data_IF_678775457118
#
_entry.id   IF_678775457118
#
_cell.length_a   1.000
_cell.length_b   1.000
_cell.length_c   1.000
_cell.angle_alpha   90.00
_cell.angle_beta   90.00
_cell.angle_gamma   90.00
#
_symmetry.space_group_name_H-M   'P 1'
#
loop_
_entity.id
_entity.type
_entity.pdbx_description
1 polymer ?
#
# COMPACT_ATOMS: atom_id res chain seq x y z
N UNK A 1 21.00 -10.95 -16.12
CA UNK A 1 19.74 -12.39 -15.37
C UNK A 1 18.81 -12.21 -16.19
N UNK A 2 18.25 -13.38 -16.93
CA UNK A 2 16.85 -13.50 -17.29
C UNK A 2 15.68 -12.97 -16.45
N UNK A 3 14.82 -11.70 -17.11
CA UNK A 3 13.68 -11.10 -17.08
C UNK A 3 12.68 -12.13 -16.00
N UNK A 4 13.07 -12.87 -14.57
CA UNK A 4 12.12 -13.89 -14.15
C UNK A 4 10.65 -13.24 -14.10
N UNK A 5 9.78 -14.00 -14.64
CA UNK A 5 8.43 -13.67 -13.93
C UNK A 5 8.11 -14.35 -12.87
N UNK A 6 8.92 -15.24 -11.73
CA UNK A 6 8.51 -15.74 -10.86
C UNK A 6 8.38 -15.16 -9.37
N UNK A 7 7.47 -14.48 -8.67
CA UNK A 7 7.67 -13.28 -7.96
C UNK A 7 8.88 -13.84 -6.52
N UNK A 8 8.84 -15.71 -6.17
CA UNK A 8 9.84 -16.13 -5.24
C UNK A 8 11.52 -15.36 -5.74
N UNK A 9 11.71 -15.82 -7.00
CA UNK A 9 12.63 -15.31 -7.55
C UNK A 9 13.46 -13.71 -8.12
N UNK A 10 12.01 -12.95 -8.01
CA UNK A 10 11.90 -11.76 -8.15
C UNK A 10 12.63 -11.31 -6.70
N UNK A 11 11.85 -11.37 -5.68
CA UNK A 11 12.30 -11.06 -4.22
C UNK A 11 13.57 -11.48 -3.81
N UNK A 12 14.05 -12.44 -4.51
CA UNK A 12 15.81 -12.80 -3.51
C UNK A 12 16.41 -11.51 -5.07
N UNK A 13 16.33 -11.78 -6.28
CA UNK A 13 17.08 -11.13 -7.24
C UNK A 13 16.68 -10.11 -7.98
N UNK A 14 15.76 -9.33 -7.95
CA UNK A 14 14.95 -8.04 -8.62
C UNK A 14 16.67 -7.22 -8.21
N UNK A 15 16.42 -5.64 -8.94
CA UNK A 15 17.17 -4.91 -9.31
C UNK A 15 18.73 -5.98 -9.60
N UNK A 16 18.80 -6.71 -9.32
CA UNK A 16 20.05 -7.37 -9.42
C UNK A 16 21.49 -7.38 -9.02
N UNK A 17 21.42 -6.80 -7.77
CA UNK A 17 21.93 -6.89 -6.46
C UNK A 17 22.63 -8.27 -5.97
N UNK A 18 24.25 -8.24 -6.80
CA UNK A 18 24.76 -9.80 -6.19
C UNK A 18 25.72 -10.28 -5.35
N UNK A 19 26.13 -8.69 -4.87
CA UNK A 19 26.89 -8.54 -3.84
C UNK A 19 27.34 -7.07 -3.71
N UNK A 20 28.03 -6.89 -2.24
CA UNK A 20 28.53 -5.41 -2.21
C UNK A 20 29.72 -4.87 -2.70
N UNK A 21 29.68 -4.03 -3.64
CA UNK A 21 30.64 -3.88 -4.53
C UNK A 21 32.25 -3.56 -4.07
N UNK A 22 32.03 -2.91 -2.70
CA UNK A 22 33.22 -2.54 -1.79
C UNK A 22 33.66 -3.67 -1.30
N UNK A 23 32.97 -4.75 -0.35
CA UNK A 23 33.15 -5.76 0.33
C UNK A 23 33.29 -6.84 0.01
N UNK A 24 32.36 -7.62 -0.89
CA UNK A 24 31.79 -8.76 -2.03
C UNK A 24 31.26 -9.03 -0.69
N UNK A 25 30.55 -8.54 0.21
CA UNK A 25 29.77 -9.20 0.90
C UNK A 25 28.22 -9.52 0.08
N UNK A 26 27.37 -10.73 0.42
CA UNK A 26 26.53 -11.48 -0.40
C UNK A 26 25.26 -10.50 0.31
N UNK A 27 24.91 -10.99 1.83
CA UNK A 27 23.81 -9.98 2.56
C UNK A 27 24.40 -8.69 2.01
N UNK A 28 23.03 -7.82 2.12
CA UNK A 28 23.61 -6.47 1.98
C UNK A 28 23.58 -5.63 3.39
N UNK A 29 24.82 -5.42 3.14
CA UNK A 29 24.97 -4.38 4.35
C UNK A 29 24.33 -2.74 4.46
N UNK A 30 24.14 -2.62 6.06
CA UNK A 30 23.18 -1.49 6.77
C UNK A 30 24.38 -0.61 6.19
N UNK A 31 24.49 0.66 5.65
CA UNK A 31 24.94 1.92 5.39
C UNK A 31 24.58 2.63 6.50
N UNK A 32 25.19 3.01 7.68
CA UNK A 32 24.28 4.02 8.36
C UNK A 32 25.39 5.01 8.48
N UNK A 33 25.31 5.47 7.46
CA UNK A 33 26.20 7.05 7.28
C UNK A 33 25.12 8.09 6.95
N UNK A 34 25.25 9.41 7.18
CA UNK A 34 24.14 10.32 7.12
C UNK A 34 24.88 10.88 5.37
N UNK A 35 26.15 10.95 5.07
CA UNK A 35 26.92 11.81 3.98
C UNK A 35 27.97 10.84 4.02
N UNK A 36 28.11 11.44 2.14
CA UNK A 36 28.75 10.43 1.39
C UNK A 36 30.37 11.66 1.13
N UNK A 37 31.24 11.50 1.11
CA UNK A 37 32.60 12.14 0.64
C UNK A 37 32.52 12.15 -0.84
N UNK A 38 32.75 13.32 -1.51
CA UNK A 38 33.38 13.73 -2.98
C UNK A 38 34.37 13.12 -3.31
N UNK A 39 34.51 12.73 -4.67
CA UNK A 39 35.70 12.79 -5.28
C UNK A 39 36.33 14.00 -5.42
N UNK A 40 35.88 15.31 -5.74
CA UNK A 40 36.34 16.62 -5.60
C UNK A 40 35.17 17.10 -6.02
N UNK A 41 35.35 18.36 -6.14
CA UNK A 41 34.38 19.72 -6.72
C UNK A 41 33.56 20.09 -7.88
N UNK A 42 34.18 19.02 -9.15
CA UNK A 42 33.27 19.07 -10.34
C UNK A 42 32.37 17.48 -9.84
N UNK A 43 32.98 16.66 -9.27
CA UNK A 43 31.95 15.39 -8.87
C UNK A 43 30.32 15.97 -8.10
N UNK A 44 30.97 16.50 -7.13
CA UNK A 44 30.15 17.59 -6.16
C UNK A 44 29.41 18.13 -7.17
N UNK A 45 29.58 19.30 -7.85
CA UNK A 45 28.87 19.89 -8.91
C UNK A 45 28.14 18.92 -9.37
N UNK A 46 28.47 18.01 -10.31
CA UNK A 46 27.98 17.12 -11.40
C UNK A 46 26.79 16.25 -10.68
N UNK A 47 26.76 15.87 -8.89
CA UNK A 47 26.07 15.07 -8.38
C UNK A 47 24.60 16.26 -8.28
N UNK A 48 24.83 17.30 -7.43
CA UNK A 48 23.95 18.40 -7.25
C UNK A 48 23.26 18.55 -8.23
N UNK A 49 23.96 18.93 -9.47
CA UNK A 49 23.09 19.28 -11.02
C UNK A 49 22.54 18.43 -11.75
N UNK A 50 22.17 17.03 -11.05
CA UNK A 50 21.73 15.47 -11.75
C UNK A 50 22.47 15.26 -12.75
N UNK A 51 23.82 15.59 -13.36
CA UNK A 51 24.43 15.63 -14.15
C UNK A 51 25.03 13.97 -13.78
N UNK A 52 25.48 13.59 -12.80
CA UNK A 52 25.60 12.28 -12.25
C UNK A 52 24.54 11.80 -11.23
N UNK A 53 24.78 10.17 -11.03
CA UNK A 53 23.95 9.17 -10.25
C UNK A 53 25.14 9.23 -8.88
N UNK A 54 24.57 9.70 -7.76
CA UNK A 54 25.42 9.06 -6.82
C UNK A 54 24.84 9.19 -5.53
N UNK A 55 26.06 9.19 -4.22
CA UNK A 55 25.03 8.76 -3.13
C UNK A 55 26.00 10.46 -2.59
N UNK A 56 24.61 11.10 -1.96
CA UNK A 56 25.06 12.59 -1.02
C UNK A 56 25.03 12.60 -0.09
N UNK A 57 23.68 12.04 0.52
CA UNK A 57 23.14 11.97 1.69
C UNK A 57 21.92 10.98 1.96
N UNK A 58 22.19 10.29 2.79
CA UNK A 58 21.26 9.11 3.16
C UNK A 58 19.75 9.29 2.94
N UNK A 59 19.43 10.84 3.60
CA UNK A 59 17.99 11.29 3.18
C UNK A 59 17.15 11.31 1.94
N UNK A 60 18.14 10.94 1.32
CA UNK A 60 17.87 11.04 -0.44
C UNK A 60 17.97 10.13 -1.03
N UNK A 61 18.94 9.12 -0.80
CA UNK A 61 19.37 8.05 -1.68
C UNK A 61 20.68 7.48 -0.38
N UNK A 62 20.44 6.19 -0.32
CA UNK A 62 21.30 5.07 0.51
C UNK A 62 21.59 4.19 -0.42
N UNK A 63 22.75 3.33 -0.41
CA UNK A 63 22.98 2.27 -0.81
C UNK A 63 22.10 0.60 -0.17
N UNK A 64 21.56 0.55 0.51
CA UNK A 64 20.68 -0.84 1.71
C UNK A 64 19.42 -0.39 0.95
N UNK A 65 19.01 1.26 1.31
CA UNK A 65 17.33 1.55 0.47
C UNK A 65 17.63 1.46 -0.82
N UNK A 66 18.79 1.25 -2.00
CA UNK A 66 18.36 1.55 -3.30
C UNK A 66 18.29 -0.03 -3.13
N UNK A 67 18.48 -1.06 -2.90
CA UNK A 67 18.78 -2.79 -2.93
C UNK A 67 17.21 -2.79 -3.08
N UNK A 68 16.47 -2.27 -1.62
CA UNK A 68 15.16 -2.58 -1.58
C UNK A 68 14.27 -1.94 -2.51
N UNK A 69 14.13 -0.72 -2.67
CA UNK A 69 13.71 -0.26 -3.90
C UNK A 69 13.51 -0.42 -5.36
N UNK A 70 15.05 -1.11 -5.51
CA UNK A 70 15.06 -1.88 -6.93
C UNK A 70 14.49 -3.13 -7.00
N UNK A 71 14.11 -4.09 -5.77
CA UNK A 71 13.73 -4.89 -5.56
C UNK A 71 12.18 -4.87 -5.40
N UNK A 72 11.03 -3.89 -4.59
CA UNK A 72 10.48 -3.56 -4.66
C UNK A 72 9.42 -3.34 -6.31
N UNK A 73 10.60 -2.65 -6.87
CA UNK A 73 10.34 -2.07 -7.93
C UNK A 73 10.00 -3.43 -8.87
N UNK A 74 10.82 -4.07 -8.90
CA UNK A 74 10.61 -5.15 -9.51
C UNK A 74 9.69 -6.24 -9.31
N UNK A 75 9.20 -6.28 -7.60
CA UNK A 75 7.69 -7.54 -7.67
C UNK A 75 6.95 -6.46 -8.43
N UNK A 76 6.53 -5.38 -8.25
CA UNK A 76 5.69 -4.54 -8.96
C UNK A 76 5.65 -4.54 -10.50
N UNK A 77 6.83 -4.91 -11.02
CA UNK A 77 6.43 -4.33 -12.54
C UNK A 77 7.31 -3.14 -13.03
N UNK A 78 7.74 -2.41 -11.89
CA UNK A 78 7.85 -1.10 -12.12
C UNK A 78 9.43 -0.44 -12.32
N UNK A 79 9.60 0.51 -13.00
CA UNK A 79 10.40 1.19 -13.59
C UNK A 79 11.65 1.74 -12.22
N UNK A 80 10.90 2.25 -11.51
CA UNK A 80 11.66 2.84 -9.81
C UNK A 80 10.87 3.14 -8.97
N UNK A 81 11.52 2.93 -7.71
CA UNK A 81 11.01 3.35 -6.33
C UNK A 81 11.62 4.29 -5.52
N UNK A 82 10.87 4.66 -4.92
CA UNK A 82 11.22 6.04 -3.40
C UNK A 82 10.97 5.11 -2.74
N UNK A 83 11.42 4.49 -1.26
CA UNK A 83 11.23 4.44 -0.05
C UNK A 83 11.36 5.82 1.17
N UNK A 84 10.36 5.96 1.69
CA UNK A 84 10.36 6.65 2.54
C UNK A 84 9.81 6.10 4.18
N UNK A 85 9.58 6.75 5.30
CA UNK A 85 9.19 6.52 6.65
C UNK A 85 8.28 6.04 6.82
N UNK A 86 7.06 5.67 6.12
CA UNK A 86 6.12 5.10 6.29
C UNK A 86 5.07 5.21 5.25
N UNK A 87 3.83 4.32 5.32
CA UNK A 87 2.62 4.10 3.94
C UNK A 87 2.02 5.27 4.22
N UNK A 88 2.09 5.90 5.38
CA UNK A 88 0.92 7.67 5.50
C UNK A 88 2.25 8.55 4.68
N UNK A 89 3.33 8.77 4.80
CA UNK A 89 4.20 9.44 4.00
C UNK A 89 4.45 8.88 2.28
N UNK A 90 3.89 7.85 2.35
CA UNK A 90 3.74 7.37 0.79
C UNK A 90 2.98 7.80 0.12
N UNK A 91 1.73 7.67 0.56
CA UNK A 91 0.14 8.45 -0.19
C UNK A 91 0.24 9.97 0.14
N UNK A 92 0.78 10.55 1.19
CA UNK A 92 1.26 11.51 1.14
C UNK A 92 1.95 12.37 -0.06
N UNK A 93 2.99 11.65 0.00
CA UNK A 93 3.75 12.54 -1.19
C UNK A 93 3.59 11.81 -2.88
N UNK A 94 2.18 10.74 -2.46
CA UNK A 94 1.99 10.18 -4.19
C UNK A 94 1.20 11.30 -4.50
N UNK A 95 0.27 11.69 -3.88
CA UNK A 95 -0.26 13.41 -4.01
C UNK A 95 -0.13 14.16 -4.04
N UNK A 96 1.24 15.29 -3.24
CA UNK A 96 1.66 16.31 -3.39
C UNK A 96 2.59 16.11 -4.46
N UNK A 97 2.87 14.71 -5.36
CA UNK A 97 3.46 14.96 -6.21
C UNK A 97 3.20 15.29 -7.11
N UNK A 98 1.67 15.65 -7.59
CA UNK A 98 0.60 15.33 -8.74
C UNK A 98 -0.13 16.88 -8.47
N UNK A 99 -0.76 17.22 -7.15
CA UNK A 99 -1.48 18.22 -6.06
C UNK A 99 -0.36 19.47 -6.20
N UNK A 100 -1.08 20.67 -6.24
CA UNK A 100 -1.04 21.67 -5.41
C UNK A 100 -2.01 22.52 -4.76
N UNK A 101 -1.89 23.37 -3.90
CA UNK A 101 -2.86 24.43 -3.53
C UNK A 101 -4.22 24.70 -4.66
N UNK A 102 -5.17 24.59 -4.12
CA UNK A 102 -6.26 24.33 -5.41
C UNK A 102 -6.44 23.41 -6.43
N UNK A 103 -5.76 22.44 -5.95
CA UNK A 103 -6.34 21.60 -6.76
C UNK A 103 -7.26 20.66 -6.23
N UNK A 104 -7.41 19.08 -7.13
CA UNK A 104 -8.36 18.07 -6.87
C UNK A 104 -7.61 16.79 -7.45
N UNK A 105 -7.87 15.81 -6.72
CA UNK A 105 -8.04 14.33 -6.93
C UNK A 105 -9.30 13.64 -6.64
N UNK A 106 -9.35 12.67 -7.24
CA UNK A 106 -10.90 11.78 -7.34
C UNK A 106 -10.39 10.48 -6.45
N UNK A 107 -10.75 10.22 -5.47
CA UNK A 107 -10.28 9.16 -4.56
C UNK A 107 -11.50 7.84 -4.70
N UNK A 108 -11.41 6.51 -4.53
CA UNK A 108 -12.66 5.60 -3.93
C UNK A 108 -12.91 6.09 -2.50
N UNK A 109 -14.16 5.56 -2.43
CA UNK A 109 -14.66 5.99 -0.91
C UNK A 109 -14.67 4.43 -0.31
N UNK A 110 -14.07 3.70 -0.71
CA UNK A 110 -13.06 2.19 -0.01
C UNK A 110 -11.43 2.67 0.39
N UNK A 111 -11.05 2.78 1.06
CA UNK A 111 -9.91 3.08 1.90
C UNK A 111 -10.16 2.57 3.50
N UNK A 112 -8.63 2.49 3.68
CA UNK A 112 -8.41 2.41 4.79
C UNK A 112 -8.19 3.56 5.73
N UNK A 113 -8.88 3.88 6.81
CA UNK A 113 -9.76 4.83 7.71
C UNK A 113 -8.25 6.19 7.78
N UNK A 114 -6.85 5.73 8.23
CA UNK A 114 -6.02 6.54 8.06
C UNK A 114 -5.55 7.29 6.83
N UNK A 115 -5.95 6.94 5.93
CA UNK A 115 -6.01 7.39 4.14
C UNK A 115 -7.38 8.28 4.23
N UNK A 116 -8.39 8.35 4.58
CA UNK A 116 -9.78 8.87 5.11
C UNK A 116 -9.33 10.29 5.56
N UNK A 117 -8.91 10.04 6.92
CA UNK A 117 -8.67 10.76 7.76
C UNK A 117 -7.23 11.94 7.05
N UNK A 118 -6.62 11.41 6.67
CA UNK A 118 -5.55 12.13 5.84
C UNK A 118 -5.81 12.94 4.94
N UNK A 119 -6.74 12.43 4.01
CA UNK A 119 -7.12 13.16 2.48
C UNK A 119 -8.12 14.07 3.12
N UNK A 120 -9.40 13.68 3.82
CA UNK A 120 -10.70 14.73 4.46
C UNK A 120 -9.94 16.23 5.21
N UNK A 121 -8.93 15.85 5.99
CA UNK A 121 -8.84 16.35 6.98
C UNK A 121 -7.58 17.29 6.49
N UNK A 122 -6.33 16.78 6.48
CA UNK A 122 -5.20 17.01 6.34
C UNK A 122 -4.48 17.74 5.61
N UNK A 123 -4.93 17.05 4.20
CA UNK A 123 -4.20 17.68 2.81
C UNK A 123 -5.54 18.92 2.61
N UNK A 124 -6.84 18.85 2.99
CA UNK A 124 -7.92 20.11 3.00
C UNK A 124 -6.94 21.13 3.76
N UNK A 125 -6.07 21.23 4.39
CA UNK A 125 -5.16 22.46 5.26
C UNK A 125 -4.68 22.66 4.36
N UNK A 126 -3.64 21.67 3.21
CA UNK A 126 -3.13 21.85 2.56
C UNK A 126 -3.74 22.93 1.43
N UNK A 127 -5.19 22.87 1.04
CA UNK A 127 -5.70 23.15 0.11
C UNK A 127 -5.67 22.66 -1.23
N UNK A 128 -5.46 21.28 -0.93
CA UNK A 128 -5.87 20.41 -1.86
C UNK A 128 -7.34 19.24 -1.04
N UNK A 129 -8.14 19.06 -2.62
CA UNK A 129 -9.42 18.84 -2.06
C UNK A 129 -9.69 17.53 -2.20
N UNK A 130 -10.39 16.29 -1.65
CA UNK A 130 -10.63 15.27 -2.29
C UNK A 130 -12.01 15.14 -2.77
N UNK A 131 -12.11 13.85 -3.88
CA UNK A 131 -13.66 13.70 -4.15
C UNK A 131 -13.60 12.35 -4.15
N UNK A 132 -14.82 12.01 -3.62
CA UNK A 132 -15.00 10.39 -2.90
C UNK A 132 -15.73 9.88 -4.55
N UNK A 133 -15.23 8.66 -5.03
CA UNK A 133 -16.30 8.11 -5.60
C UNK A 133 -16.74 6.13 -5.34
N UNK A 134 -17.39 6.29 -5.36
CA UNK A 134 -17.79 4.72 -5.34
C UNK A 134 -17.43 3.54 -6.18
N UNK A 135 -16.80 3.01 -6.05
CA UNK A 135 -15.89 2.04 -6.86
C UNK A 135 -17.08 0.67 -7.58
N UNK A 136 -18.29 0.81 -7.17
CA UNK A 136 -18.67 -0.47 -7.68
C UNK A 136 -19.09 -0.05 -9.13
N UNK A 137 -19.46 1.36 -9.93
CA UNK A 137 -19.86 1.94 -11.13
C UNK A 137 -17.76 2.83 -11.05
N UNK A 138 -17.39 2.28 -12.35
CA UNK A 138 -16.32 2.87 -12.71
C UNK A 138 -16.52 4.47 -13.23
N UNK A 139 -17.67 4.53 -13.47
CA UNK A 139 -17.95 5.83 -14.23
C UNK A 139 -18.22 6.85 -13.18
N UNK A 140 -18.62 6.54 -11.74
CA UNK A 140 -18.32 7.47 -10.77
C UNK A 140 -17.00 8.38 -10.71
N UNK A 141 -16.10 7.35 -11.17
CA UNK A 141 -14.65 8.37 -11.17
C UNK A 141 -14.93 8.96 -12.37
N UNK A 142 -15.41 9.05 -13.28
CA UNK A 142 -15.53 10.01 -14.54
C UNK A 142 -16.17 11.06 -14.22
N UNK A 143 -17.58 11.27 -13.66
CA UNK A 143 -18.40 11.84 -13.22
C UNK A 143 -17.56 12.99 -12.05
N UNK A 144 -16.56 12.51 -11.44
CA UNK A 144 -16.11 13.46 -9.94
C UNK A 144 -14.91 14.07 -11.06
N UNK A 145 -14.51 14.25 -12.07
CA UNK A 145 -13.67 14.81 -12.67
C UNK A 145 -13.88 16.51 -13.45
N UNK A 146 -13.13 17.10 -13.13
CA UNK A 146 -12.75 18.72 -13.57
C UNK A 146 -11.29 18.70 -13.60
N UNK A 147 -11.26 20.06 -14.07
CA UNK A 147 -10.03 20.81 -14.93
C UNK A 147 -9.15 20.65 -13.34
N UNK A 148 -9.31 20.51 -12.76
CA UNK A 148 -8.25 20.89 -11.43
C UNK A 148 -8.21 19.15 -11.29
N UNK A 149 -8.63 18.43 -11.71
CA UNK A 149 -8.38 16.68 -11.23
C UNK A 149 -7.16 16.24 -12.00
N UNK A 150 -6.22 16.10 -10.51
CA UNK A 150 -4.43 15.75 -10.74
C UNK A 150 -4.54 14.22 -10.87
N UNK A 151 -5.10 13.34 -10.19
CA UNK A 151 -5.19 12.56 -9.90
C UNK A 151 -6.12 10.96 -9.75
N UNK A 152 -6.47 9.75 -10.27
CA UNK A 152 -6.95 9.04 -9.13
C UNK A 152 -6.46 8.30 -8.33
N UNK A 153 -6.91 8.08 -6.65
CA UNK A 153 -6.73 6.99 -6.20
C UNK A 153 -7.09 6.18 -5.63
N UNK A 154 -6.55 5.00 -5.17
CA UNK A 154 -7.50 3.35 -4.93
C UNK A 154 -6.80 2.79 -4.04
N UNK A 155 -7.52 1.76 -3.23
CA UNK A 155 -6.55 0.48 -2.91
C UNK A 155 -6.91 -0.83 -3.45
N UNK A 156 -6.13 -1.38 -3.50
CA UNK A 156 -6.68 -2.93 -4.33
C UNK A 156 -7.40 -3.93 -3.91
N UNK A 157 -7.30 -3.73 -2.27
CA UNK A 157 -8.14 -4.61 -1.45
C UNK A 157 -8.44 -4.13 -0.37
N UNK A 158 -9.29 -2.97 -0.64
CA UNK A 158 -9.59 -2.53 0.85
C UNK A 158 -10.24 -2.74 2.16
N UNK A 159 -9.96 -1.97 3.18
CA UNK A 159 -10.37 -3.00 4.42
C UNK A 159 -10.88 -1.07 4.90
N UNK A 160 -12.48 -1.88 5.60
CA UNK A 160 -13.02 -3.46 5.58
C UNK A 160 -14.00 -3.78 4.71
N UNK A 161 -14.18 -3.40 3.18
CA UNK A 161 -15.00 -3.57 2.93
C UNK A 161 -14.50 -5.02 1.79
N UNK A 162 -13.16 -5.29 1.43
CA UNK A 162 -12.58 -6.12 0.90
C UNK A 162 -13.33 -6.31 -0.93
N UNK A 163 -13.48 -4.85 -1.01
CA UNK A 163 -13.85 -5.17 -2.26
C UNK A 163 -12.65 -4.64 -4.02
N UNK A 164 -12.59 -5.99 -4.46
CA UNK A 164 -11.42 -6.07 -5.31
C UNK A 164 -11.65 -4.31 -5.95
N UNK A 165 -10.55 -3.36 -6.42
CA UNK A 165 -10.97 -2.15 -7.03
C UNK A 165 -10.82 -2.39 -8.51
N UNK A 166 -11.53 -1.75 -9.26
CA UNK A 166 -11.99 -2.14 -11.00
C UNK A 166 -10.33 -1.08 -11.85
N UNK A 167 -9.32 -1.64 -11.36
CA UNK A 167 -8.22 -1.57 -11.58
C UNK A 167 -8.29 -0.30 -13.48
N UNK A 168 -8.54 -1.60 -13.71
CA UNK A 168 -8.42 -1.21 -15.58
C UNK A 168 -9.79 -0.45 -15.94
N UNK A 169 -10.52 -0.80 -15.38
CA UNK A 169 -12.22 -0.06 -16.15
C UNK A 169 -11.43 1.67 -15.69
N UNK A 170 -10.75 1.79 -14.74
CA UNK A 170 -10.58 3.28 -14.17
C UNK A 170 -9.40 3.56 -14.37
N UNK A 171 -8.64 2.98 -14.71
CA UNK A 171 -7.57 3.74 -15.44
C UNK A 171 -7.29 3.93 -17.03
N UNK A 172 -8.64 3.28 -17.59
CA UNK A 172 -8.54 3.74 -19.04
C UNK A 172 -9.36 4.78 -18.77
N UNK A 173 -10.35 5.20 -18.27
CA UNK A 173 -11.54 6.11 -17.63
C UNK A 173 -10.35 7.45 -17.84
N UNK A 174 -9.07 7.40 -16.56
CA UNK A 174 -8.05 8.51 -16.61
C UNK A 174 -7.62 8.77 -17.68
N UNK A 175 -7.03 7.51 -18.07
CA UNK A 175 -6.21 7.63 -19.52
C UNK A 175 -6.60 8.50 -20.23
N UNK A 176 -7.97 8.86 -20.93
CA UNK A 176 -8.90 9.69 -21.62
C UNK A 176 -8.86 10.81 -21.57
N UNK A 177 -8.48 10.93 -20.28
CA UNK A 177 -8.40 12.45 -19.33
C UNK A 177 -6.94 13.08 -19.07
N UNK A 178 -5.99 12.14 -19.19
CA UNK A 178 -4.80 12.06 -18.40
C UNK A 178 -4.73 12.56 -17.13
N UNK A 179 -5.31 11.62 -16.42
CA UNK A 179 -5.37 11.69 -15.43
C UNK A 179 -4.85 10.00 -14.74
N UNK A 180 -3.68 9.89 -13.79
CA UNK A 180 -2.72 9.10 -13.66
C UNK A 180 -3.50 7.99 -12.37
N UNK A 181 -3.61 6.83 -12.78
CA UNK A 181 -4.19 6.37 -11.56
C UNK A 181 -3.21 5.59 -10.41
N UNK A 182 -3.30 5.98 -9.30
CA UNK A 182 -2.54 5.52 -8.30
C UNK A 182 -3.23 4.32 -7.60
N UNK A 183 -2.22 3.58 -7.45
CA UNK A 183 -2.98 2.31 -6.28
C UNK A 183 -1.68 1.81 -5.12
N UNK A 184 -2.87 2.11 -3.98
CA UNK A 184 -2.27 1.25 -2.91
C UNK A 184 -2.59 -0.26 -2.47
N UNK A 185 -1.51 -0.80 -2.77
CA UNK A 185 -1.25 -2.37 -3.12
C UNK A 185 -0.58 -3.16 -1.83
N UNK A 186 -0.68 -2.08 -0.88
CA UNK A 186 -0.31 -2.38 0.54
C UNK A 186 -0.99 -3.99 1.28
N UNK A 187 -2.23 -4.37 0.73
CA UNK A 187 -3.27 -5.52 1.02
C UNK A 187 -3.29 -6.70 0.30
N UNK A 188 -2.40 -6.21 -0.67
CA UNK A 188 -2.78 -7.47 -1.96
C UNK A 188 -0.90 -7.64 -2.36
N UNK A 189 0.00 -7.18 -2.20
CA UNK A 189 1.36 -7.51 -2.68
C UNK A 189 1.69 -9.17 -2.76
N UNK A 190 2.03 -9.11 -4.61
CA UNK A 190 2.54 -10.49 -4.59
C UNK A 190 1.18 -10.65 -6.12
N UNK A 191 0.39 -11.08 -5.23
CA UNK A 191 -0.96 -11.59 -5.52
C UNK A 191 -1.71 -10.57 -6.49
N UNK A 192 -1.55 -9.28 -7.11
CA UNK A 192 -1.79 -7.95 -7.96
C UNK A 192 -0.54 -7.71 -8.23
N UNK A 193 -0.74 -7.33 -9.30
CA UNK A 193 0.36 -6.22 -9.95
C UNK A 193 -0.40 -4.90 -10.39
N UNK A 194 -0.84 -3.80 -9.91
CA UNK A 194 -1.76 -2.75 -10.27
C UNK A 194 -1.56 -2.25 -11.74
N UNK A 195 0.34 -2.61 -11.59
CA UNK A 195 0.74 -1.30 -13.42
C UNK A 195 0.55 -2.63 -13.87
N UNK A 196 0.59 -3.68 -14.22
CA UNK A 196 0.11 -4.39 -14.99
C UNK A 196 -1.21 -4.12 -15.64
N UNK A 197 -2.30 -3.49 -14.92
CA UNK A 197 -3.64 -3.50 -15.01
C UNK A 197 -3.93 -1.97 -15.24
N UNK A 198 -2.61 -0.78 -15.56
CA UNK A 198 -3.07 0.20 -16.08
C UNK A 198 -2.57 1.70 -15.10
N UNK A 199 -2.66 1.04 -13.81
CA UNK A 199 -2.06 2.23 -12.81
C UNK A 199 -0.77 2.84 -13.23
N UNK A 200 -0.92 3.77 -12.93
CA UNK A 200 0.68 4.61 -13.15
C UNK A 200 1.87 4.44 -12.17
N UNK A 201 1.18 4.35 -11.08
CA UNK A 201 2.03 4.46 -9.46
C UNK A 201 1.35 3.55 -8.69
N UNK A 202 1.95 2.43 -7.85
CA UNK A 202 1.97 2.00 -6.71
C UNK A 202 2.20 2.87 -5.49
N UNK A 203 1.62 2.34 -4.34
CA UNK A 203 1.77 3.00 -3.40
C UNK A 203 1.95 1.71 -1.64
N UNK A 204 2.81 1.25 -1.49
CA UNK A 204 2.87 0.38 -0.69
C UNK A 204 3.16 1.05 1.07
N UNK A 205 2.41 0.94 2.03
CA UNK A 205 3.07 0.10 3.07
C UNK A 205 3.92 -0.52 4.04
N UNK A 206 5.47 -0.80 3.25
CA UNK A 206 6.11 -2.01 3.65
C UNK A 206 5.82 -2.39 5.34
N UNK A 207 5.53 -1.68 6.04
CA UNK A 207 5.12 -2.25 7.35
C UNK A 207 4.19 -3.47 7.68
N UNK A 208 3.60 -3.81 5.88
CA UNK A 208 2.62 -4.95 6.19
C UNK A 208 3.08 -6.07 6.09
N UNK A 209 1.99 -6.99 5.09
CA UNK A 209 2.85 -7.83 4.16
C UNK A 209 4.16 -8.03 3.51
N UNK A 210 4.84 -6.85 3.42
CA UNK A 210 5.86 -6.82 2.67
C UNK A 210 6.69 -7.53 4.21
N UNK A 211 7.26 -6.14 5.10
CA UNK A 211 7.98 -6.58 6.08
C UNK A 211 7.70 -7.74 6.86
N UNK A 212 6.21 -8.37 6.79
CA UNK A 212 5.77 -9.27 7.36
C UNK A 212 5.54 -9.45 8.77
N UNK A 213 6.12 -9.02 9.91
CA UNK A 213 6.94 -9.30 10.79
C UNK A 213 6.07 -8.48 12.67
N UNK A 214 5.94 -7.41 11.99
CA UNK A 214 5.69 -6.30 12.99
C UNK A 214 6.85 -5.72 13.50
N UNK A 215 8.14 -5.86 13.29
CA UNK A 215 9.36 -5.15 13.39
C UNK A 215 9.59 -3.82 13.18
N UNK A 216 8.78 -3.18 11.96
CA UNK A 216 9.75 -2.24 11.35
C UNK A 216 8.75 -1.19 10.65
N UNK A 217 8.15 -0.23 10.26
CA UNK A 217 7.41 1.02 9.44
C UNK A 217 8.57 1.25 8.58
N UNK A 218 7.96 1.54 7.71
CA UNK A 218 8.29 1.80 6.15
C UNK A 218 7.17 2.23 5.18
N UNK A 219 7.33 2.94 4.04
CA UNK A 219 6.23 3.03 2.70
C UNK A 219 7.32 3.08 1.59
N UNK A 220 6.45 2.71 0.84
CA UNK A 220 7.10 3.65 -0.52
C UNK A 220 6.16 3.93 -1.84
N UNK A 221 6.56 4.59 -2.72
CA UNK A 221 6.17 5.21 -4.47
C UNK A 221 6.73 4.02 -5.09
N UNK A 222 6.40 3.32 -6.41
CA UNK A 222 6.75 2.49 -7.55
C UNK A 222 6.15 3.20 -8.42
N UNK A 223 7.10 3.82 -9.19
CA UNK A 223 6.88 4.79 -10.44
C UNK A 223 6.68 3.47 -11.54
N UNK A 224 5.01 2.99 -12.44
CA UNK A 224 5.25 2.24 -13.22
C UNK A 224 6.37 2.62 -14.70
N UNK A 225 6.40 3.82 -15.00
CA UNK A 225 6.82 4.28 -16.37
C UNK A 225 6.08 4.59 -17.19
N UNK A 226 4.63 4.20 -17.25
CA UNK A 226 3.74 3.72 -18.11
C UNK A 226 2.93 5.15 -18.28
N UNK A 227 3.10 6.40 -17.40
CA UNK A 227 1.87 7.52 -18.26
C UNK A 227 3.04 8.64 -18.82
N UNK A 228 2.49 9.04 -19.67
CA UNK A 228 3.01 10.44 -19.89
C UNK A 228 2.31 11.59 -19.32
N UNK A 229 3.68 12.07 -18.56
CA UNK A 229 3.67 13.38 -17.48
C UNK A 229 3.52 14.36 -18.49
N UNK A 230 3.50 14.53 -19.61
CA UNK A 230 3.62 15.78 -20.57
C UNK A 230 2.59 16.23 -21.46
N UNK A 231 1.53 14.93 -21.47
CA UNK A 231 0.69 14.52 -22.68
C UNK A 231 -0.53 15.79 -22.46
N UNK A 232 -0.72 16.42 -21.00
CA UNK A 232 -1.63 17.64 -21.36
C UNK A 232 -0.71 18.22 -19.73
N UNK A 233 0.30 19.80 -20.06
CA UNK A 233 0.87 20.25 -19.40
C UNK A 233 -0.08 21.12 -17.99
N UNK A 234 -1.20 21.47 -18.84
CA UNK A 234 -1.91 22.09 -17.95
C UNK A 234 -2.82 21.00 -16.96
N UNK A 235 -3.03 20.25 -16.97
CA UNK A 235 -3.00 19.36 -15.86
C UNK A 235 -2.05 18.59 -15.05
N UNK A 236 -0.97 18.68 -15.16
CA UNK A 236 0.18 18.50 -14.71
C UNK A 236 1.53 19.04 -14.83
N UNK A 237 0.86 20.50 -14.17
CA UNK A 237 1.95 21.84 -14.26
C UNK A 237 3.38 20.99 -13.15
N UNK A 238 3.14 20.87 -12.37
CA UNK A 238 4.53 20.30 -11.57
C UNK A 238 5.59 19.11 -12.27
N UNK A 239 5.00 19.03 -13.40
CA UNK A 239 5.79 18.49 -14.29
C UNK A 239 6.30 19.23 -15.96
N UNK A 240 5.46 20.10 -15.55
CA UNK A 240 5.65 20.71 -17.01
C UNK A 240 5.95 22.48 -16.93
N UNK A 241 5.94 22.70 -15.88
CA UNK A 241 6.66 24.03 -15.44
C UNK A 241 7.92 24.62 -15.00
N UNK A 242 8.64 25.11 -14.88
CA UNK A 242 10.06 24.79 -14.40
C UNK A 242 10.31 25.13 -12.85
N UNK A 243 11.06 24.45 -12.52
CA UNK A 243 11.47 24.36 -11.05
C UNK A 243 12.27 25.25 -10.71
N UNK A 244 12.26 26.44 -10.55
CA UNK A 244 13.30 26.83 -9.99
C UNK A 244 14.02 27.09 -8.83
N UNK A 245 14.01 25.51 -8.03
CA UNK A 245 15.12 24.83 -7.05
C UNK A 245 16.15 23.78 -8.28
N UNK A 246 16.03 23.59 -9.17
CA UNK A 246 16.37 23.04 -10.22
C UNK A 246 16.68 23.58 -11.49
N UNK A 247 16.98 25.45 -11.33
CA UNK A 247 17.59 25.70 -12.25
C UNK A 247 16.65 26.13 -13.80
N UNK A 248 15.08 25.10 -13.15
CA UNK A 248 14.44 25.80 -14.63
C UNK A 248 14.09 24.65 -15.11
N UNK A 249 14.37 23.22 -14.55
CA UNK A 249 13.93 22.20 -15.07
C UNK A 249 12.71 21.83 -14.95
N UNK A 250 12.14 20.85 -16.11
CA UNK A 250 10.82 20.44 -16.42
C UNK A 250 11.10 19.03 -16.22
N UNK A 251 10.44 18.43 -15.02
CA UNK A 251 10.30 16.93 -14.99
C UNK A 251 10.20 16.03 -15.76
N UNK A 252 8.96 16.49 -16.49
CA UNK A 252 8.46 15.49 -17.58
C UNK A 252 9.37 15.14 -18.87
N UNK A 253 10.30 16.55 -19.14
CA UNK A 253 11.68 16.62 -19.95
C UNK A 253 12.58 16.09 -19.61
N UNK A 254 13.10 16.71 -19.08
CA UNK A 254 14.29 16.24 -18.50
C UNK A 254 14.62 15.39 -17.71
N UNK A 255 13.64 14.51 -17.24
CA UNK A 255 14.04 13.22 -16.52
C UNK A 255 13.94 12.19 -17.73
N UNK A 256 13.68 11.81 -18.44
CA UNK A 256 13.47 11.10 -19.79
C UNK A 256 14.72 10.94 -20.33
N UNK A 257 15.03 12.31 -20.75
CA UNK A 257 16.29 12.79 -21.88
C UNK A 257 17.93 11.85 -20.87
N UNK A 258 17.52 11.79 -19.64
CA UNK A 258 18.96 11.58 -18.52
C UNK A 258 18.86 10.61 -18.25
N UNK A 259 18.19 9.91 -17.93
CA UNK A 259 17.46 8.34 -17.37
C UNK A 259 17.55 7.34 -18.47
N UNK A 260 17.10 7.93 -20.11
CA UNK A 260 16.33 6.34 -21.08
C UNK A 260 14.82 6.25 -20.44
N UNK A 261 14.43 6.60 -19.09
CA UNK A 261 12.97 5.80 -18.87
C UNK A 261 12.59 7.24 -18.74
N UNK A 262 10.80 6.73 -18.41
CA UNK A 262 9.78 7.97 -17.99
C UNK A 262 9.83 7.40 -16.14
N UNK A 263 10.69 8.03 -15.68
CA UNK A 263 10.28 7.92 -14.66
C UNK A 263 10.22 9.00 -13.53
N UNK A 264 9.73 10.07 -14.15
CA UNK A 264 9.68 11.13 -13.74
C UNK A 264 9.25 11.84 -12.32
N UNK A 265 7.90 10.88 -12.00
CA UNK A 265 6.63 10.79 -10.94
C UNK A 265 8.28 10.24 -9.58
N UNK A 266 9.24 8.88 -9.83
CA UNK A 266 10.17 9.25 -9.24
C UNK A 266 11.10 9.60 -8.37
N UNK A 267 11.49 10.25 -9.43
CA UNK A 267 12.25 11.21 -9.42
C UNK A 267 12.50 12.41 -8.96
N UNK A 268 11.03 13.08 -9.32
CA UNK A 268 10.40 14.25 -8.94
C UNK A 268 10.13 14.13 -7.52
N UNK A 269 9.62 12.91 -7.15
CA UNK A 269 9.25 12.57 -5.39
C UNK A 269 10.59 12.03 -4.68
N UNK A 270 11.61 12.22 -4.99
CA UNK A 270 12.79 11.76 -4.31
C UNK A 270 13.37 13.19 -4.22
N UNK A 271 13.83 14.20 -5.29
CA UNK A 271 14.56 15.20 -5.13
C UNK A 271 13.84 16.49 -4.32
N UNK A 272 12.31 16.80 -4.46
CA UNK A 272 11.47 17.68 -4.70
C UNK A 272 10.78 17.43 -2.72
N UNK A 273 10.07 16.52 -3.26
CA UNK A 273 9.53 15.89 -1.70
C UNK A 273 10.37 15.34 -0.51
N UNK A 274 11.24 14.21 -0.97
CA UNK A 274 11.35 13.46 0.16
C UNK A 274 13.23 13.92 0.64
N UNK A 275 13.68 15.26 -0.27
CA UNK A 275 14.70 16.08 0.05
C UNK A 275 14.54 17.42 1.00
N UNK A 276 12.67 17.84 0.37
CA UNK A 276 12.71 18.99 1.07
C UNK A 276 11.60 18.43 2.53
N UNK A 277 10.70 17.61 2.02
CA UNK A 277 9.97 17.73 3.49
C UNK A 277 10.21 16.54 4.42
N UNK A 278 11.18 15.58 4.22
CA UNK A 278 12.21 14.50 5.16
C UNK A 278 11.14 13.32 4.84
N UNK A 279 10.90 12.93 6.17
CA UNK A 279 10.48 11.17 6.08
C UNK A 279 11.21 10.03 5.36
N UNK A 280 12.68 10.07 5.29
CA UNK A 280 13.53 8.88 4.68
C UNK A 280 13.52 7.96 5.62
N UNK A 281 13.33 6.71 4.92
CA UNK A 281 13.39 5.35 5.73
C UNK A 281 15.19 5.12 6.50
N UNK A 282 14.79 5.03 7.50
CA UNK A 282 16.32 4.58 7.93
C UNK A 282 17.15 3.28 7.27
N UNK A 283 18.18 3.30 7.07
CA UNK A 283 18.98 1.79 6.76
C UNK A 283 18.55 0.91 7.07
N UNK A 284 18.76 0.37 8.47
CA UNK A 284 18.13 -0.42 9.55
C UNK A 284 16.89 -0.76 9.24
N UNK A 285 15.77 -0.03 9.04
CA UNK A 285 14.37 -0.33 8.85
C UNK A 285 14.60 -1.21 7.54
N UNK A 286 15.21 -0.46 6.13
CA UNK A 286 15.07 -0.97 5.17
C UNK A 286 15.59 -2.17 5.06
N UNK A 287 16.72 -2.59 5.73
CA UNK A 287 17.32 -3.82 5.72
C UNK A 287 16.59 -4.94 5.92
N UNK A 288 15.84 -4.29 7.33
CA UNK A 288 14.93 -5.55 8.01
C UNK A 288 13.71 -6.12 7.01
N UNK A 289 12.92 -4.56 6.26
CA UNK A 289 11.87 -5.04 5.56
C UNK A 289 12.83 -5.51 4.06
N UNK A 290 14.00 -5.54 3.41
CA UNK A 290 14.58 -6.93 2.74
C UNK A 290 14.39 -8.06 3.34
N UNK A 291 15.04 -8.49 4.65
CA UNK A 291 14.51 -10.03 5.26
C UNK A 291 13.08 -10.41 5.19
N UNK A 292 12.24 -9.57 5.38
CA UNK A 292 10.86 -9.71 5.13
C UNK A 292 10.02 -9.83 3.47
N UNK A 293 11.11 -9.04 2.67
CA UNK A 293 10.42 -9.06 1.08
C UNK A 293 11.01 -10.67 0.76
N UNK A 294 11.90 -10.91 0.92
CA UNK A 294 12.73 -12.38 0.59
C UNK A 294 12.38 -13.02 0.91
N UNK A 295 11.13 -13.28 1.55
CA UNK A 295 10.01 -14.49 2.17
C UNK A 295 8.60 -14.09 1.55
N UNK A 296 8.14 -13.22 1.16
CA UNK A 296 6.82 -12.36 1.10
C UNK A 296 6.23 -12.80 0.51
N UNK A 297 6.79 -13.49 -0.84
CA UNK A 297 5.87 -14.70 -1.82
C UNK A 297 5.43 -15.92 -1.01
N UNK A 298 6.25 -16.46 -0.07
CA UNK A 298 6.67 -17.50 0.20
C UNK A 298 5.16 -17.82 1.54
N UNK A 299 5.26 -15.84 2.51
CA UNK A 299 4.64 -16.23 3.44
C UNK A 299 2.72 -15.53 2.51
N UNK A 300 2.65 -14.94 1.61
CA UNK A 300 1.66 -14.54 0.73
C UNK A 300 0.67 -15.75 0.27
N UNK A 301 1.47 -16.59 -0.12
CA UNK A 301 0.59 -18.21 -0.27
C UNK A 301 0.38 -18.45 0.64
N UNK A 302 0.75 -18.73 1.91
CA UNK A 302 0.24 -19.14 3.10
C UNK A 302 -0.56 -18.67 3.59
N UNK A 303 -0.05 -17.36 3.77
CA UNK A 303 -1.65 -16.25 4.54
C UNK A 303 -3.04 -16.63 3.39
N UNK A 304 -2.88 -16.46 2.16
CA UNK A 304 -3.85 -16.59 1.44
C UNK A 304 -4.55 -18.17 1.51
N UNK A 305 -4.08 -19.35 1.24
CA UNK A 305 -4.21 -20.87 2.04
C UNK A 305 -4.98 -20.90 3.62
N UNK A 306 -4.24 -19.99 4.12
CA UNK A 306 -4.99 -20.22 5.68
C UNK A 306 -6.27 -19.55 5.62
N UNK A 307 -6.63 -18.38 4.49
CA UNK A 307 -7.46 -17.70 4.88
C UNK A 307 -8.63 -18.44 3.82
N UNK A 308 -8.49 -18.98 2.80
CA UNK A 308 -9.44 -19.96 2.36
C UNK A 308 -10.32 -20.89 3.16
N UNK A 309 -9.42 -21.28 3.90
CA UNK A 309 -10.01 -22.36 4.93
C UNK A 309 -10.36 -21.95 6.65
N UNK A 310 -9.77 -20.50 6.98
CA UNK A 310 -10.85 -20.01 7.78
C UNK A 310 -12.26 -19.35 7.20
N UNK A 311 -12.13 -18.90 5.99
CA UNK A 311 -13.72 -18.15 4.97
C UNK A 311 -14.76 -19.87 5.23
N UNK A 312 -14.13 -20.85 4.83
CA UNK A 312 -15.05 -22.08 4.83
C UNK A 312 -15.42 -22.75 5.82
N UNK A 313 -14.93 -22.15 7.01
CA UNK A 313 -15.31 -22.69 8.33
C UNK A 313 -16.09 -21.56 8.52
N UNK A 314 -15.81 -19.94 8.68
CA UNK A 314 -16.87 -19.51 9.28
C UNK A 314 -17.82 -19.08 8.48
N UNK A 315 -18.05 -19.77 6.91
CA UNK A 315 -18.97 -19.59 6.64
C UNK A 315 -20.14 -20.28 6.85
N UNK A 316 -19.84 -21.56 8.07
CA UNK A 316 -20.93 -22.92 8.16
C UNK A 316 -21.16 -22.39 9.51
N UNK A 317 -20.20 -21.75 10.44
CA UNK A 317 -20.39 -21.76 12.02
C UNK A 317 -21.89 -20.55 12.56
N UNK A 318 -22.57 -21.17 13.48
CA UNK A 318 -24.14 -21.47 13.22
C UNK A 318 -23.97 -19.85 14.29
N UNK A 319 -22.78 -18.82 14.76
CA UNK A 319 -22.81 -17.75 15.21
C UNK A 319 -22.13 -16.67 14.41
N UNK A 320 -21.46 -17.02 13.42
CA UNK A 320 -21.50 -15.95 12.11
C UNK A 320 -22.50 -15.90 11.61
N UNK A 321 -23.16 -14.37 11.78
CA UNK A 321 -23.92 -13.77 10.69
C UNK A 321 -23.30 -13.49 8.91
N UNK A 322 -22.41 -13.02 8.95
CA UNK A 322 -21.81 -12.66 7.51
C UNK A 322 -20.60 -12.99 7.89
N UNK A 323 -19.71 -13.55 6.78
CA UNK A 323 -18.38 -13.77 6.20
C UNK A 323 -17.77 -12.46 5.03
N UNK A 324 -17.00 -11.50 5.17
CA UNK A 324 -16.71 -10.87 3.95
C UNK A 324 -15.14 -11.02 3.94
N UNK A 325 -15.56 -11.37 2.22
CA UNK A 325 -14.04 -12.33 1.81
C UNK A 325 -14.39 -11.81 0.59
N UNK A 326 -13.27 -10.95 -0.15
CA UNK A 326 -13.33 -11.17 -2.02
C UNK A 326 -14.09 -11.94 -2.94
N UNK A 327 -13.81 -13.37 -2.60
CA UNK A 327 -14.40 -14.47 -3.29
C UNK A 327 -15.80 -14.60 -3.10
N UNK A 328 -16.56 -13.87 -2.01
CA UNK A 328 -17.87 -13.83 -1.49
C UNK A 328 -18.78 -12.86 -2.26
N UNK A 329 -17.90 -11.74 -2.86
CA UNK A 329 -18.68 -10.74 -3.52
C UNK A 329 -19.18 -11.88 -4.86
N UNK A 330 -20.26 -11.08 -5.44
CA UNK A 330 -20.90 -11.14 -6.87
C UNK A 330 -21.34 -10.33 -7.93
N UNK A 331 -21.12 -11.45 -8.86
CA UNK A 331 -21.45 -9.75 -9.85
C UNK A 331 -20.11 -9.35 -10.34
N UNK A 332 -20.21 -8.30 -11.05
CA UNK A 332 -18.89 -7.65 -11.57
C UNK A 332 -17.60 -7.32 -10.76
N UNK A 333 -18.06 -7.20 -9.11
CA UNK A 333 -17.37 -6.99 -8.00
C UNK A 333 -17.12 -8.25 -7.50
N UNK A 334 -17.40 -9.61 -7.51
CA UNK A 334 -16.44 -10.78 -7.53
C UNK A 334 -15.86 -11.28 -8.87
N UNK A 335 -16.30 -11.00 -9.61
CA UNK A 335 -14.89 -11.09 -11.15
C UNK A 335 -13.91 -10.56 -11.35
N UNK A 336 -13.88 -9.18 -10.52
CA UNK A 336 -12.80 -8.49 -10.08
C UNK A 336 -11.56 -9.37 -9.45
N UNK A 337 -12.02 -10.47 -8.34
CA UNK A 337 -11.02 -11.11 -8.22
C UNK A 337 -10.44 -11.72 -8.68
N UNK A 338 -11.09 -12.64 -9.55
CA UNK A 338 -10.21 -13.40 -11.06
C UNK A 338 -9.79 -13.06 -11.73
N UNK A 339 -9.72 -11.55 -11.92
CA UNK A 339 -9.25 -10.75 -12.95
C UNK A 339 -8.33 -10.60 -12.94
N UNK A 340 -7.61 -9.81 -11.76
CA UNK A 340 -7.06 -9.28 -11.34
C UNK A 340 -6.05 -9.65 -10.28
N UNK A 341 -6.44 -11.02 -9.72
CA UNK A 341 -5.51 -11.53 -8.26
C UNK A 341 -5.00 -12.96 -8.88
N UNK A 342 -3.76 -13.42 -8.96
CA UNK A 342 -3.23 -14.50 -9.16
C UNK A 342 -2.60 -15.22 -7.89
N UNK A 343 -2.60 -16.39 -7.86
CA UNK A 343 -2.10 -17.22 -6.87
C UNK A 343 -2.55 -16.80 -5.44
N UNK A 344 -4.14 -16.56 -5.02
CA UNK A 344 -4.70 -16.23 -4.27
C UNK A 344 -5.60 -15.00 -4.00
N UNK A 345 -6.58 -15.08 -3.03
CA UNK A 345 -7.61 -13.82 -2.93
C UNK A 345 -7.03 -13.57 -1.91
N UNK A 346 -6.15 -12.71 -0.69
CA UNK A 346 -6.00 -12.14 0.09
C UNK A 346 -5.83 -12.53 1.93
N UNK A 347 -5.50 -11.99 2.67
CA UNK A 347 -5.43 -12.87 4.23
C UNK A 347 -6.39 -12.15 4.75
N UNK A 348 -6.86 -10.78 4.25
CA UNK A 348 -8.23 -10.23 5.19
C UNK A 348 -9.41 -10.51 5.32
N UNK A 349 -9.94 -10.88 6.49
CA UNK A 349 -11.61 -11.11 6.33
C UNK A 349 -12.31 -10.41 7.32
N UNK A 350 -13.29 -10.10 7.08
CA UNK A 350 -14.19 -9.41 7.93
C UNK A 350 -15.46 -10.65 8.35
N UNK A 351 -15.82 -10.79 9.45
CA UNK A 351 -16.78 -11.24 10.18
C UNK A 351 -17.99 -10.57 10.96
N UNK A 352 -18.82 -10.58 10.86
CA UNK A 352 -20.01 -10.04 11.56
C UNK A 352 -20.41 -11.59 12.80
N UNK A 353 -20.55 -11.34 14.08
CA UNK A 353 -20.91 -12.00 15.11
C UNK A 353 -22.23 -11.88 15.17
N UNK A 354 -22.82 -13.14 15.76
CA UNK A 354 -24.58 -13.00 16.19
C UNK A 354 -24.62 -12.23 17.25
N UNK A 355 -25.34 -11.39 17.90
CA UNK A 355 -25.14 -10.38 19.32
C UNK A 355 -24.78 -9.44 19.06
N UNK A 356 -24.29 -9.02 18.16
CA UNK A 356 -23.59 -7.19 17.94
C UNK A 356 -22.33 -7.22 18.54
N UNK A 357 -22.16 -5.73 19.32
CA UNK A 357 -21.19 -5.38 19.82
C UNK A 357 -20.49 -6.31 21.36
N UNK A 358 -21.47 -6.70 22.22
CA UNK A 358 -20.64 -7.48 22.94
C UNK A 358 -20.71 -8.80 22.84
N UNK A 359 -21.03 -9.16 21.84
CA UNK A 359 -20.67 -10.50 21.39
C UNK A 359 -19.36 -10.67 20.60
N UNK A 360 -19.17 -9.49 19.80
CA UNK A 360 -17.74 -9.12 19.04
C UNK A 360 -16.74 -8.94 20.41
N UNK A 361 -17.10 -8.05 21.58
CA UNK A 361 -15.76 -8.26 22.13
C UNK A 361 -15.52 -9.50 23.12
N UNK A 362 -17.02 -10.29 23.20
CA UNK A 362 -16.48 -11.92 24.05
C UNK A 362 -15.44 -12.61 23.20
N UNK A 363 -15.89 -12.26 21.90
CA UNK A 363 -14.90 -13.24 20.58
C UNK A 363 -13.64 -12.43 20.51
N UNK A 364 -13.72 -11.26 20.60
CA UNK A 364 -11.65 -11.00 21.00
C UNK A 364 -11.31 -11.17 22.29
N UNK A 365 -11.98 -11.30 23.36
CA UNK A 365 -11.55 -11.57 24.45
C UNK A 365 -10.80 -13.07 24.69
N UNK A 366 -11.91 -13.75 23.74
CA UNK A 366 -12.00 -15.09 23.80
C UNK A 366 -10.61 -15.92 22.76
N UNK A 367 -9.83 -15.11 22.11
CA UNK A 367 -8.88 -15.62 21.45
C UNK A 367 -7.87 -15.88 22.07
N UNK A 368 -7.20 -16.84 21.83
CA UNK A 368 -5.95 -16.90 22.47
C UNK A 368 -4.51 -17.26 21.83
N UNK A 369 -4.69 -17.27 20.76
CA UNK A 369 -3.18 -17.40 19.63
C UNK A 369 -3.36 -16.13 18.77
N UNK A 370 -4.70 -15.58 18.31
CA UNK A 370 -4.55 -14.61 17.48
C UNK A 370 -4.12 -13.36 18.38
N UNK A 371 -3.95 -12.51 17.75
CA UNK A 371 -3.44 -10.97 18.71
C UNK A 371 -4.76 -9.92 18.56
N UNK A 372 -4.64 -9.51 19.61
CA UNK A 372 -5.61 -8.30 19.52
C UNK A 372 -5.03 -7.07 19.43
N UNK A 373 -4.65 -6.31 18.21
CA UNK A 373 -3.66 -5.26 17.22
C UNK A 373 -4.41 -4.55 16.59
N UNK A 374 -4.24 -3.53 16.46
CA UNK A 374 -4.90 -2.57 14.85
C UNK A 374 -3.28 -2.74 14.16
N UNK A 375 -3.40 -3.59 13.31
CA UNK A 375 -2.17 -4.64 12.50
C UNK A 375 -2.87 -4.76 11.14
N UNK A 376 -2.08 -5.15 10.25
CA UNK A 376 -2.46 -6.49 8.97
C UNK A 376 -1.23 -6.99 8.41
N UNK A 377 -0.79 -8.34 8.03
CA UNK A 377 -0.13 -9.04 7.48
C UNK A 377 1.09 -9.11 8.28
N UNK A 378 0.80 -9.36 9.67
CA UNK A 378 2.28 -9.93 10.17
C UNK A 378 2.19 -11.53 9.63
N UNK A 379 3.12 -12.15 10.22
CA UNK A 379 3.22 -13.38 9.87
C UNK A 379 2.21 -14.34 11.23
N UNK A 380 2.20 -13.65 12.47
CA UNK A 380 0.68 -13.89 13.00
C UNK A 380 -0.66 -13.36 12.80
N UNK A 381 -1.33 -14.21 13.18
CA UNK A 381 -2.87 -13.68 13.38
C UNK A 381 -3.66 -12.81 14.03
N UNK A 382 -4.23 -11.84 13.61
CA UNK A 382 -4.16 -10.60 14.48
C UNK A 382 -5.92 -10.86 14.04
N UNK A 383 -6.93 -9.83 15.09
CA UNK A 383 -7.82 -9.56 15.03
C UNK A 383 -8.02 -8.10 16.18
N UNK A 384 -9.25 -7.46 15.59
CA UNK A 384 -9.62 -6.19 16.03
C UNK A 384 -11.11 -6.04 15.97
N UNK A 385 -11.59 -5.62 16.75
CA UNK A 385 -13.39 -5.19 16.70
C UNK A 385 -13.11 -3.75 16.59
N UNK A 386 -13.26 -3.33 15.25
CA UNK A 386 -13.27 -2.10 14.76
C UNK A 386 -14.50 -0.80 15.49
N UNK A 387 -15.72 -1.64 15.94
CA UNK A 387 -16.57 -0.49 16.62
C UNK A 387 -16.25 0.10 18.07
N UNK A 388 -15.38 -0.69 18.82
CA UNK A 388 -14.59 -0.23 20.13
C UNK A 388 -13.32 0.00 20.03
N UNK A 389 -12.66 0.36 18.88
CA UNK A 389 -11.42 0.63 18.77
C UNK A 389 -10.83 1.78 17.60
N UNK A 390 -10.78 1.27 16.23
CA UNK A 390 -10.05 2.02 15.16
C UNK A 390 -11.54 3.08 14.90
N UNK A 391 -12.41 2.92 15.02
CA UNK A 391 -13.75 3.76 14.66
C UNK A 391 -14.55 4.30 16.19
N UNK A 392 -14.01 3.94 17.19
CA UNK A 392 -14.82 4.48 18.41
C UNK A 392 -15.46 5.59 18.65
N UNK A 393 -14.87 6.25 17.39
CA UNK A 393 -15.16 7.87 17.67
C UNK A 393 -16.33 8.15 16.50
N UNK A 394 -16.65 7.38 15.83
CA UNK A 394 -17.86 7.37 14.59
C UNK A 394 -19.23 7.36 15.26
N UNK A 395 -20.36 8.43 15.00
CA UNK A 395 -21.34 7.54 15.36
C UNK A 395 -21.97 6.43 14.53
N UNK A 396 -22.92 5.82 14.95
CA UNK A 396 -23.70 4.62 14.25
C UNK A 396 -23.82 4.70 12.91
N UNK A 397 -24.49 6.14 12.36
CA UNK A 397 -24.74 6.27 10.85
C UNK A 397 -23.35 6.29 10.70
N UNK A 398 -22.33 6.69 10.69
CA UNK A 398 -20.78 7.05 10.11
C UNK A 398 -20.02 5.67 10.01
N UNK A 399 -20.18 4.90 11.07
CA UNK A 399 -19.54 3.04 11.16
C UNK A 399 -20.20 2.59 9.74
N UNK A 400 -21.61 2.62 9.98
CA UNK A 400 -22.67 2.01 9.03
C UNK A 400 -21.99 2.68 7.25
N UNK A 401 -21.97 3.73 7.47
CA UNK A 401 -21.73 4.54 6.08
C UNK A 401 -20.17 3.83 5.83
N UNK A 402 -19.42 3.86 6.77
CA UNK A 402 -17.74 2.74 6.61
C UNK A 402 -17.62 1.28 6.33
N UNK A 403 -18.90 1.01 6.36
CA UNK A 403 -18.78 -0.53 6.39
C UNK A 403 -18.78 -1.37 7.41
N UNK A 404 -18.93 -0.77 8.66
CA UNK A 404 -18.63 -1.37 9.94
C UNK A 404 -19.81 -1.52 10.90
N UNK A 405 -20.25 -2.57 10.99
CA UNK A 405 -21.67 -3.32 11.85
C UNK A 405 -21.23 -2.77 12.98
N UNK A 406 -22.02 -3.06 14.12
CA UNK A 406 -21.81 -3.37 15.51
C UNK A 406 -21.37 -4.75 16.06
N UNK A 407 -21.15 -5.41 15.01
CA UNK A 407 -20.34 -6.79 15.62
C UNK A 407 -19.65 -7.55 14.60
N UNK A 408 -18.98 -6.26 13.52
CA UNK A 408 -17.74 -6.52 12.61
C UNK A 408 -16.93 -7.09 13.51
N UNK A 409 -15.94 -7.84 12.81
CA UNK A 409 -14.80 -8.32 13.04
C UNK A 409 -13.71 -8.30 11.89
N UNK A 410 -12.46 -7.49 11.92
CA UNK A 410 -11.74 -7.84 10.88
C UNK A 410 -10.68 -8.71 11.48
N UNK A 411 -9.98 -10.18 10.86
CA UNK A 411 -9.15 -11.14 10.99
C UNK A 411 -8.00 -10.71 10.08
N UNK A 412 -6.99 -10.48 10.28
CA UNK A 412 -5.24 -11.08 9.07
C UNK A 412 -4.98 -12.10 9.83
N UNK A 413 -5.25 -13.19 8.86
CA UNK A 413 -4.84 -14.60 8.99
C UNK A 413 -3.50 -14.45 8.89
N UNK A 414 -2.88 -15.26 9.78
CA UNK A 414 -1.22 -15.51 9.77
C UNK A 414 -0.77 -16.51 8.78
N UNK A 415 0.48 -16.83 9.34
CA UNK A 415 1.14 -18.48 8.31
C UNK A 415 0.94 -19.48 9.73
N UNK A 416 0.36 -19.22 10.16
CA UNK A 416 0.26 -20.84 11.63
C UNK A 416 -0.21 -21.57 10.98
N UNK A 417 -0.37 -22.83 11.69
CA UNK A 417 -1.00 -24.06 11.03
C UNK A 417 -2.52 -23.97 11.02
N UNK A 418 -3.44 -24.15 10.03
CA UNK A 418 -4.64 -24.06 10.15
C UNK A 418 -5.34 -24.64 10.83
N UNK A 419 -5.22 -25.66 11.07
CA UNK A 419 -6.04 -26.30 12.11
C UNK A 419 -6.32 -25.61 13.23
N UNK A 420 -4.91 -25.53 13.48
CA UNK A 420 -4.62 -24.01 15.07
C UNK A 420 -5.59 -22.83 15.34
N UNK A 421 -5.63 -22.46 13.61
CA UNK A 421 -6.32 -20.63 13.22
C UNK A 421 -7.43 -21.22 13.84
N UNK A 422 -8.18 -22.36 13.13
CA UNK A 422 -9.31 -22.69 12.94
C UNK A 422 -9.85 -23.14 14.63
N UNK A 423 -9.05 -23.69 15.59
CA UNK A 423 -9.77 -24.41 16.39
C UNK A 423 -9.70 -22.84 17.58
N UNK A 424 -8.79 -21.81 17.35
CA UNK A 424 -8.83 -20.58 18.10
C UNK A 424 -10.57 -20.14 17.90
N UNK A 425 -10.58 -19.44 16.45
CA UNK A 425 -11.90 -18.55 15.75
C UNK A 425 -12.87 -20.32 16.30
N UNK A 426 -12.69 -21.53 16.48
CA UNK A 426 -14.20 -21.59 16.76
C UNK A 426 -14.12 -21.34 18.07
N UNK A 427 -13.54 -21.82 19.26
CA UNK A 427 -13.23 -22.19 20.50
C UNK A 427 -14.08 -20.65 21.17
N UNK A 428 -13.43 -19.24 20.53
CA UNK A 428 -13.86 -17.96 20.52
C UNK A 428 -14.83 -17.78 20.18
N UNK A 429 -15.86 -18.22 18.91
CA UNK A 429 -16.97 -18.10 18.28
C UNK A 429 -18.18 -18.73 19.51
N UNK A 430 -17.56 -20.05 20.04
CA UNK A 430 -18.55 -20.57 20.81
C UNK A 430 -18.69 -19.51 22.15
N UNK A 431 -17.34 -19.21 23.07
CA UNK A 431 -17.75 -18.64 23.88
C UNK A 431 -18.42 -17.01 23.64
N UNK A 432 -18.28 -16.61 22.33
CA UNK A 432 -19.43 -15.06 22.40
C UNK A 432 -20.34 -15.37 21.92
N UNK A 433 -21.56 -17.13 21.61
CA UNK A 433 -22.40 -17.10 21.76
C UNK A 433 -23.33 -17.44 22.99
N UNK A 434 -22.18 -17.53 24.30
CA UNK A 434 -22.81 -17.88 25.89
C UNK A 434 -23.74 -16.64 26.14
N UNK A 435 -24.62 -16.66 26.80
CA UNK A 435 -25.38 -15.12 27.97
C UNK A 435 -24.03 -15.30 28.80
N UNK A 436 -24.14 -13.80 28.96
CA UNK A 436 -23.24 -12.84 30.21
C UNK A 436 -23.81 -13.60 31.08
N UNK A 437 -23.02 -14.70 32.10
CA UNK A 437 -23.24 -14.58 33.56
C UNK A 437 -23.33 -13.09 34.18
N UNK A 438 -24.73 -12.79 34.19
CA UNK A 438 -24.84 -11.41 35.41
C UNK A 438 -23.95 -11.71 36.46
N UNK A 439 -22.61 -11.39 36.85
CA UNK A 439 -21.94 -11.02 38.01
C UNK A 439 -23.96 -10.78 38.72
N UNK A 440 -23.42 -11.82 39.68
CA UNK A 440 -24.98 -11.83 41.03
C UNK A 440 -24.07 -10.42 42.43
N UNK A 441 -24.30 -9.93 42.30
CA UNK A 441 -24.09 -8.63 43.03
C UNK A 441 -24.40 -8.93 44.46
#
# INVERSE_FOLDING_TARGET
MSKSKNPETIALHGGEYRSDPATTAVAVPIYRTTSYQFNNTGHAANLFALKEFGNIYTRIMNPTNDVLEKRVAAIENGLACVTVGSGQAASTFAILNVCQSGDNFVSSTDLYGGTVNLFTHTLKKLGIEVRYADPSDPKNFEKAIDDRTRCFYAETLPNPALRVFPIKEVSDIGRKHNIPLIMDNTAAPVICKPLDHGAAVVVHSLTKFIGGHGTVIGGCLVDGGNFDWTADPKRHPLFNEPDMSYGGAKWGEVVPQLTGANVSFAVRARVCLLRDLGAPLAPDNAWGIIQGLETAPLRMKQHCSNAEKAVDFLTKHKNVERVIDPTLHKGAVGDRTKKYFSGGNGALVGIEVKGGVEAGKKFIEALKMFYHVANIGDARSLAIHPATTTHSQLTEEELLAAGVTPGYIRLSIGIEHPDDIIADLKQALDASGKPSLKAVS
#
